data_IF_807766793141
#
_entry.id   IF_807766793141
#
_cell.length_a   1.000
_cell.length_b   1.000
_cell.length_c   1.000
_cell.angle_alpha   90.00
_cell.angle_beta   90.00
_cell.angle_gamma   90.00
#
_symmetry.space_group_name_H-M   'P 1'
#
loop_
_entity.id
_entity.type
_entity.pdbx_description
1 polymer ?
#
# COMPACT_ATOMS: atom_id res chain seq x y z
N UNK A 1 12.67 -2.38 16.88
CA UNK A 1 12.67 -2.59 15.16
C UNK A 1 13.55 -1.72 14.40
N UNK A 2 14.11 -2.54 13.16
CA UNK A 2 15.27 -1.94 12.02
C UNK A 2 14.47 -1.34 11.06
N UNK A 3 15.25 -0.56 10.21
CA UNK A 3 14.75 0.39 9.28
C UNK A 3 14.18 -0.54 7.99
N UNK A 4 15.15 -1.54 8.10
CA UNK A 4 14.78 -2.96 6.86
C UNK A 4 13.90 -3.17 7.22
N UNK A 5 13.10 -3.60 8.51
CA UNK A 5 12.06 -4.13 8.87
C UNK A 5 10.72 -3.42 7.83
N UNK A 6 11.02 -1.86 8.77
CA UNK A 6 9.61 -1.42 7.72
C UNK A 6 9.98 -0.99 6.03
N UNK A 7 10.75 -0.91 5.38
CA UNK A 7 11.27 -1.15 4.33
C UNK A 7 10.86 -2.70 3.38
N UNK A 8 11.12 -3.73 4.07
CA UNK A 8 10.64 -5.08 4.05
C UNK A 8 9.11 -5.06 3.76
N UNK A 9 8.36 -4.01 4.56
CA UNK A 9 6.99 -4.63 4.53
C UNK A 9 6.54 -3.50 3.28
N UNK A 10 6.77 -2.35 3.78
CA UNK A 10 6.81 -1.19 2.26
C UNK A 10 7.17 -2.05 1.05
N UNK A 11 8.04 -2.46 0.53
CA UNK A 11 8.48 -3.28 -0.69
C UNK A 11 7.47 -4.55 -0.60
N UNK A 12 7.08 -5.01 0.30
CA UNK A 12 5.92 -6.24 -0.11
C UNK A 12 4.66 -5.67 -0.15
N UNK A 13 4.28 -4.42 0.00
CA UNK A 13 3.11 -4.15 -0.44
C UNK A 13 2.91 -3.23 -1.82
N UNK A 14 4.21 -2.86 -2.03
CA UNK A 14 4.52 -2.72 -3.83
C UNK A 14 4.26 -4.11 -4.68
N UNK A 15 5.21 -5.10 -3.93
CA UNK A 15 5.10 -6.09 -5.09
C UNK A 15 3.77 -6.75 -5.18
N UNK A 16 2.46 -6.60 -4.41
CA UNK A 16 1.23 -7.50 -3.82
C UNK A 16 0.62 -6.25 -4.90
N UNK A 17 0.80 -5.16 -5.28
CA UNK A 17 0.46 -4.17 -5.93
C UNK A 17 0.36 -4.55 -7.45
N UNK A 18 1.54 -4.55 -7.69
CA UNK A 18 2.19 -4.81 -8.71
C UNK A 18 1.65 -6.06 -9.47
N UNK A 19 1.86 -7.56 -8.94
CA UNK A 19 0.97 -8.80 -9.23
C UNK A 19 -0.06 -8.66 -9.20
N UNK A 20 -1.17 -8.03 -8.69
CA UNK A 20 -2.75 -7.39 -8.94
C UNK A 20 -2.68 -7.27 -9.81
N UNK A 21 -2.20 -6.32 -10.45
CA UNK A 21 -2.25 -4.98 -11.57
C UNK A 21 -1.74 -6.01 -12.51
N UNK A 22 -1.06 -7.39 -12.50
CA UNK A 22 -0.83 -7.99 -13.96
C UNK A 22 -1.37 -9.18 -13.68
N UNK A 23 -2.31 -9.40 -12.90
CA UNK A 23 -3.75 -10.40 -12.68
C UNK A 23 -4.75 -9.91 -13.42
N UNK A 24 -5.01 -8.84 -13.17
CA UNK A 24 -5.62 -7.95 -13.83
C UNK A 24 -6.05 -7.65 -15.43
N UNK A 25 -4.82 -7.34 -15.58
CA UNK A 25 -4.34 -7.23 -16.90
C UNK A 25 -4.22 -8.29 -18.03
N UNK A 26 -3.59 -9.47 -17.49
CA UNK A 26 -3.31 -10.40 -18.25
C UNK A 26 -4.67 -11.13 -18.43
N UNK A 27 -5.71 -11.10 -17.78
CA UNK A 27 -6.95 -11.71 -17.56
C UNK A 27 -7.67 -10.73 -18.09
N UNK A 28 -7.59 -9.98 -18.42
CA UNK A 28 -8.41 -9.01 -18.80
C UNK A 28 -10.06 -9.10 -18.42
N UNK A 29 -9.91 -9.26 -17.07
CA UNK A 29 -10.75 -9.41 -15.97
C UNK A 29 -10.72 -8.90 -14.85
N UNK A 30 -11.53 -8.67 -13.56
CA UNK A 30 -11.83 -8.57 -12.61
C UNK A 30 -12.53 -9.72 -11.85
N UNK A 31 -12.07 -9.93 -10.84
CA UNK A 31 -12.44 -11.16 -9.93
C UNK A 31 -12.17 -11.50 -8.30
N UNK A 32 -12.95 -11.98 -7.79
CA UNK A 32 -12.83 -12.21 -6.47
C UNK A 32 -11.35 -12.13 -5.73
N UNK A 33 -10.61 -12.99 -6.80
CA UNK A 33 -9.12 -13.04 -6.02
C UNK A 33 -8.44 -11.68 -5.83
N UNK A 34 -8.63 -10.65 -6.51
CA UNK A 34 -8.18 -9.70 -7.47
C UNK A 34 -8.87 -8.76 -5.61
N UNK A 35 -10.23 -8.88 -5.35
CA UNK A 35 -10.44 -8.27 -4.24
C UNK A 35 -9.59 -8.61 -2.62
N UNK A 36 -9.97 -9.59 -2.87
CA UNK A 36 -9.25 -10.49 -1.53
C UNK A 36 -7.80 -10.24 -1.46
N UNK A 37 -6.66 -10.19 -2.78
CA UNK A 37 -5.18 -9.45 -3.13
C UNK A 37 -5.28 -8.24 -2.76
N UNK A 38 -6.26 -6.90 -2.76
CA UNK A 38 -6.64 -5.54 -2.34
C UNK A 38 -6.57 -5.29 -0.48
N UNK A 39 -7.44 -6.47 -0.32
CA UNK A 39 -7.37 -6.79 1.42
C UNK A 39 -6.35 -7.07 2.28
N UNK A 40 -5.33 -8.00 1.49
CA UNK A 40 -4.25 -8.59 1.74
C UNK A 40 -3.09 -7.44 2.07
N UNK A 41 -2.94 -6.70 0.73
CA UNK A 41 -2.10 -5.47 0.49
C UNK A 41 -2.76 -4.83 1.73
N UNK A 42 -3.91 -4.22 1.92
CA UNK A 42 -4.53 -3.42 2.98
C UNK A 42 -4.23 -3.42 4.28
N UNK A 43 -3.87 -4.78 4.77
CA UNK A 43 -3.75 -5.40 6.04
C UNK A 43 -2.07 -5.06 5.72
N UNK A 44 -1.22 -5.69 5.13
CA UNK A 44 0.23 -4.99 4.72
C UNK A 44 0.42 -3.49 4.81
N UNK A 45 -0.41 -2.77 4.47
CA UNK A 45 -0.41 -1.01 4.95
C UNK A 45 -0.65 -0.63 6.11
N UNK A 46 -1.62 -1.70 6.95
CA UNK A 46 -2.03 -1.35 7.94
C UNK A 46 -0.67 -1.68 8.82
N UNK A 47 0.02 -2.77 9.05
CA UNK A 47 0.96 -3.82 9.54
C UNK A 47 2.26 -2.03 9.30
N UNK A 48 2.89 -1.54 8.00
CA UNK A 48 3.51 -1.01 8.31
C UNK A 48 2.52 0.55 9.00
N UNK A 49 1.82 0.74 8.96
CA UNK A 49 1.40 2.23 9.59
C UNK A 49 1.64 1.90 11.23
N UNK A 50 1.43 0.55 11.49
CA UNK A 50 1.59 0.70 13.43
C UNK A 50 2.99 0.18 13.46
N UNK A 51 3.75 -0.04 12.67
CA UNK A 51 5.19 -0.34 12.44
C UNK A 51 6.02 1.38 12.86
N UNK A 52 5.72 1.97 11.77
CA UNK A 52 5.70 3.80 12.22
C UNK A 52 5.45 4.40 13.19
N UNK A 53 3.69 4.61 13.38
CA UNK A 53 3.61 4.94 14.70
C UNK A 53 4.38 3.92 16.23
N UNK A 54 4.84 3.26 15.65
CA UNK A 54 5.82 2.45 17.35
C UNK A 54 6.88 3.13 17.31
N UNK A 55 7.31 3.53 16.00
CA UNK A 55 8.76 4.30 15.92
C UNK A 55 8.42 6.06 15.98
N UNK A 56 7.72 6.17 15.67
CA UNK A 56 7.08 7.82 16.08
C UNK A 56 6.94 8.34 17.27
N UNK A 57 6.47 7.27 18.31
CA UNK A 57 6.05 7.69 19.66
C UNK A 57 7.61 6.85 20.13
N UNK A 58 8.44 6.60 19.71
CA UNK A 58 9.77 6.31 20.37
C UNK A 58 11.24 7.00 20.09
N UNK A 59 10.80 8.08 18.81
CA UNK A 59 12.24 8.55 17.79
C UNK A 59 11.78 9.69 17.57
N UNK A 60 12.74 10.56 17.89
CA UNK A 60 11.84 12.38 16.73
C UNK A 60 11.13 12.05 15.87
N UNK A 61 9.74 12.94 15.74
CA UNK A 61 9.37 13.02 14.69
C UNK A 61 9.64 13.40 13.66
N UNK A 62 10.55 13.69 12.87
CA UNK A 62 11.17 14.71 11.62
C UNK A 62 11.45 13.03 10.45
N UNK A 63 10.14 13.19 9.82
CA UNK A 63 10.37 12.62 8.55
C UNK A 63 9.36 11.16 8.70
N UNK A 64 9.23 11.01 10.05
CA UNK A 64 7.89 9.67 10.35
C UNK A 64 6.43 10.14 9.38
N UNK A 65 5.84 11.19 10.10
CA UNK A 65 4.51 12.13 10.22
C UNK A 65 4.06 11.57 8.44
N UNK A 66 4.99 12.60 7.67
CA UNK A 66 4.77 11.87 6.08
C UNK A 66 4.53 11.18 5.77
N UNK A 67 5.49 10.47 6.17
CA UNK A 67 5.85 8.70 5.87
C UNK A 67 4.11 7.81 6.53
N UNK A 68 3.33 8.02 7.31
CA UNK A 68 2.64 7.41 8.23
C UNK A 68 1.55 8.02 7.37
N UNK A 69 1.25 9.36 7.14
CA UNK A 69 0.05 10.02 6.44
C UNK A 69 0.17 9.36 5.04
N UNK A 70 0.83 9.32 4.26
CA UNK A 70 1.10 8.58 3.06
C UNK A 70 0.88 7.13 2.89
N UNK A 71 1.17 6.62 4.26
CA UNK A 71 0.86 5.21 4.28
C UNK A 71 -0.58 5.05 4.40
N UNK A 72 -1.26 6.15 5.52
CA UNK A 72 -2.80 5.76 5.25
C UNK A 72 -3.48 5.92 4.31
N UNK A 73 -3.20 7.39 3.49
CA UNK A 73 -3.52 7.67 2.34
C UNK A 73 -3.60 6.54 1.26
N UNK A 74 -2.62 5.62 1.08
CA UNK A 74 -2.57 4.63 -0.34
C UNK A 74 -3.41 3.70 0.29
N UNK A 75 -3.32 3.32 1.86
CA UNK A 75 -4.18 2.02 2.29
C UNK A 75 -5.66 2.66 2.15
N UNK A 76 -6.11 4.21 2.43
CA UNK A 76 -7.57 4.02 2.32
C UNK A 76 -8.02 4.54 0.71
N UNK A 77 -6.99 4.49 -0.45
CA UNK A 77 -7.35 4.03 -2.03
C UNK A 77 -7.56 2.99 -1.97
N UNK A 78 -6.72 1.78 -1.68
CA UNK A 78 -6.61 0.61 -1.92
C UNK A 78 -7.89 -0.05 -1.07
N UNK A 79 -8.37 0.49 0.33
CA UNK A 79 -10.09 -0.54 1.03
C UNK A 79 -11.04 0.49 -0.15
N UNK A 80 -10.79 1.92 -0.35
CA UNK A 80 -12.20 2.51 -1.66
C UNK A 80 -11.66 1.52 -2.89
N UNK A 81 -10.80 0.68 -3.18
CA UNK A 81 -10.62 0.16 -4.76
C UNK A 81 -11.26 -1.29 -4.47
N UNK A 82 -10.69 -1.95 -2.79
CA UNK A 82 -11.81 -2.73 -2.74
C UNK A 82 -13.06 -3.21 -2.74
N UNK A 83 -13.72 -2.07 -1.86
CA UNK A 83 -14.83 -1.66 -2.22
C UNK A 83 -15.45 -1.58 -3.45
N UNK A 84 -14.94 -0.79 -3.87
CA UNK A 84 -15.21 -1.05 -5.71
C UNK A 84 -15.20 -1.82 -6.59
N UNK A 85 -14.09 -3.04 -6.32
CA UNK A 85 -14.59 -3.87 -6.89
C UNK A 85 -15.20 -5.35 -6.07
N UNK A 86 -16.05 -5.17 -4.81
CA UNK A 86 -16.33 -5.94 -3.87
C UNK A 86 -17.46 -7.27 -4.98
N UNK A 87 -17.08 -8.75 -4.25
CA UNK A 87 -17.61 -9.53 -5.03
C UNK A 87 -19.06 -9.47 -5.41
N UNK A 88 -20.28 -8.80 -4.24
CA UNK A 88 -21.10 -8.27 -5.00
C UNK A 88 -21.52 -7.64 -6.28
N UNK A 89 -20.80 -6.67 -6.21
CA UNK A 89 -20.80 -6.06 -6.96
C UNK A 89 -20.46 -6.33 -8.41
N UNK A 90 -19.35 -7.44 -8.37
CA UNK A 90 -18.61 -7.81 -9.51
C UNK A 90 -19.75 -8.25 -10.09
N UNK A 91 -20.77 -8.98 -9.87
CA UNK A 91 -22.24 -10.05 -9.75
C UNK A 91 -23.06 -8.98 -11.00
N UNK A 92 -23.23 -7.76 -11.11
CA UNK A 92 -24.49 -7.08 -11.32
C UNK A 92 -23.52 -5.98 -11.80
N UNK A 93 -22.36 -5.83 -11.91
CA UNK A 93 -22.22 -4.13 -12.66
C UNK A 93 -20.69 -4.62 -13.32
N UNK A 94 -20.57 -4.07 -14.45
CA UNK A 94 -19.45 -4.31 -15.66
C UNK A 94 -17.85 -3.22 -15.23
N UNK A 95 -17.24 -3.95 -14.66
CA UNK A 95 -15.92 -3.11 -13.88
C UNK A 95 -14.84 -3.47 -15.01
N UNK A 96 -14.59 -2.31 -15.32
CA UNK A 96 -13.45 -2.07 -16.70
C UNK A 96 -12.23 -2.78 -16.33
N UNK A 97 -11.38 -3.67 -16.61
CA UNK A 97 -9.96 -3.75 -16.40
C UNK A 97 -8.98 -2.92 -16.27
N UNK A 98 -9.02 -2.50 -17.17
CA UNK A 98 -8.20 -1.29 -18.18
C UNK A 98 -8.20 -0.01 -16.53
N UNK A 99 -9.51 0.29 -16.73
CA UNK A 99 -10.05 1.21 -15.20
C UNK A 99 -8.77 0.78 -13.85
N UNK A 100 -9.19 -0.73 -13.31
CA UNK A 100 -8.65 -1.07 -12.65
C UNK A 100 -7.24 -1.26 -12.49
N UNK A 101 -6.10 -0.99 -13.38
CA UNK A 101 -5.07 -1.39 -13.83
C UNK A 101 -4.68 0.60 -13.70
N UNK A 102 -5.43 1.27 -14.52
CA UNK A 102 -4.71 2.73 -13.78
C UNK A 102 -4.82 3.21 -12.78
N UNK A 103 -6.04 2.84 -11.64
CA UNK A 103 -6.29 2.94 -10.26
C UNK A 103 -5.16 2.54 -9.50
N UNK A 104 -4.47 1.31 -9.91
CA UNK A 104 -3.47 0.19 -9.53
C UNK A 104 -2.23 1.00 -9.46
N UNK A 105 -1.76 1.37 -11.03
CA UNK A 105 -0.88 2.28 -11.28
C UNK A 105 -0.41 3.56 -10.42
N UNK A 106 -1.44 4.24 -10.29
CA UNK A 106 -1.64 5.32 -9.32
C UNK A 106 -1.56 5.38 -8.06
N UNK A 107 -1.38 3.89 -7.83
CA UNK A 107 -1.18 3.36 -6.17
C UNK A 107 0.13 2.90 -6.32
N UNK A 108 0.33 2.30 -7.57
CA UNK A 108 2.48 2.23 -6.82
C UNK A 108 3.22 2.77 -7.10
N UNK A 109 2.94 4.23 -8.06
CA UNK A 109 3.72 5.93 -7.74
C UNK A 109 3.25 6.25 -6.52
N UNK A 110 2.43 5.90 -5.93
CA UNK A 110 2.60 6.13 -4.45
C UNK A 110 3.15 5.71 -3.79
N UNK A 111 3.27 4.17 -3.80
CA UNK A 111 4.28 3.35 -2.65
C UNK A 111 5.62 3.59 -2.78
N UNK A 112 5.97 3.87 -4.85
CA UNK A 112 7.60 4.80 -5.03
C UNK A 112 7.68 5.68 -4.21
N UNK A 113 6.47 6.76 -3.75
CA UNK A 113 6.88 7.85 -3.20
C UNK A 113 7.08 7.64 -1.81
N UNK A 114 6.49 6.73 -1.08
CA UNK A 114 6.94 6.37 0.14
C UNK A 114 8.11 5.59 0.41
N UNK A 115 8.56 4.64 -0.41
CA UNK A 115 9.34 4.21 -0.28
C UNK A 115 11.04 5.39 -0.47
N UNK A 116 10.54 6.31 -1.01
CA UNK A 116 11.70 7.50 -1.07
C UNK A 116 12.12 8.12 0.44
N UNK A 117 10.56 8.94 0.91
CA UNK A 117 10.20 9.13 2.22
C UNK A 117 11.16 8.20 3.39
N UNK A 118 10.62 6.77 3.31
CA UNK A 118 11.06 6.01 4.13
C UNK A 118 12.70 5.74 4.11
N UNK A 119 12.85 5.85 3.17
CA UNK A 119 14.92 6.28 2.89
C UNK A 119 15.78 7.71 3.82
N UNK A 120 14.56 8.56 3.86
CA UNK A 120 15.06 9.61 4.35
C UNK A 120 14.86 9.51 6.23
N UNK A 121 14.33 8.97 6.75
CA UNK A 121 13.48 8.23 7.79
C UNK A 121 15.04 8.14 8.67
N UNK A 122 15.95 8.97 9.50
CA UNK A 122 16.51 8.46 10.13
C UNK A 122 16.32 7.53 11.63
N UNK A 123 16.35 6.29 11.97
CA UNK A 123 16.18 5.57 12.63
C UNK A 123 17.63 4.85 13.31
N UNK A 124 17.84 5.80 14.67
CA UNK A 124 19.05 5.47 15.43
C UNK A 124 20.44 6.55 15.10
N UNK A 125 20.39 7.35 14.49
CA UNK A 125 21.80 8.25 14.74
C UNK A 125 21.47 8.76 16.46
N UNK A 126 22.56 8.47 16.78
CA UNK A 126 22.73 8.92 18.35
C UNK A 126 23.57 10.51 18.23
N UNK A 127 22.55 10.89 18.81
CA UNK A 127 23.32 12.50 19.43
C UNK A 127 24.28 13.10 19.85
N UNK A 128 25.30 12.27 19.04
CA UNK A 128 26.83 12.99 19.31
C UNK A 128 26.68 14.51 19.66
#
# INVERSE_FOLDING_TARGET
>A
MTKTQIKSIALNACRQLNALAKDVYNRDLVTNINHDQLKETSATLNDLYDVLDANYQRSMKAGIDESMEYTELVKKRIDALAEYIRPTRLKSVHISPKQIVQMLDTEQQAMHHLSTLLDTIKIGSESK
#
